data_IF_928729736629
#
_entry.id   IF_928729736629
#
_cell.length_a   1.000
_cell.length_b   1.000
_cell.length_c   1.000
_cell.angle_alpha   90.00
_cell.angle_beta   90.00
_cell.angle_gamma   90.00
#
_symmetry.space_group_name_H-M   'P 1'
#
loop_
_entity.id
_entity.type
_entity.pdbx_description
1 polymer ?
#
# COMPACT_ATOMS: atom_id res chain seq x y z
N UNK A 1 -49.02 -32.45 0.37
CA UNK A 1 -48.53 -30.89 0.00
C UNK A 1 -46.85 -30.91 -0.50
N UNK A 2 -46.85 -30.49 -1.88
CA UNK A 2 -45.49 -30.49 -2.69
C UNK A 2 -45.00 -29.34 -2.07
N UNK A 3 -43.91 -28.83 -1.96
CA UNK A 3 -43.20 -26.88 -1.95
C UNK A 3 -42.68 -26.82 -3.12
N UNK A 4 -43.31 -25.81 -3.76
CA UNK A 4 -42.62 -25.82 -4.95
C UNK A 4 -41.35 -24.67 -4.72
N UNK A 5 -39.75 -25.32 -5.22
CA UNK A 5 -38.75 -24.37 -5.29
C UNK A 5 -39.40 -23.16 -6.43
N UNK A 6 -39.02 -21.69 -6.02
CA UNK A 6 -39.06 -20.36 -6.89
C UNK A 6 -37.43 -20.51 -6.90
N UNK A 7 -37.32 -20.89 -8.50
CA UNK A 7 -36.23 -20.14 -8.99
C UNK A 7 -36.11 -18.81 -8.96
N UNK A 8 -34.90 -18.55 -8.39
CA UNK A 8 -34.60 -16.92 -7.98
C UNK A 8 -33.55 -16.63 -9.69
N UNK A 9 -34.39 -15.49 -9.82
CA UNK A 9 -34.21 -15.03 -11.28
C UNK A 9 -32.97 -14.41 -10.82
N UNK A 10 -31.71 -14.67 -11.53
CA UNK A 10 -30.63 -13.91 -11.66
C UNK A 10 -29.83 -12.68 -11.92
N UNK A 11 -29.00 -12.03 -11.84
CA UNK A 11 -29.07 -10.60 -12.13
C UNK A 11 -28.80 -10.52 -13.40
N UNK A 12 -29.29 -9.04 -14.61
CA UNK A 12 -29.59 -8.87 -15.45
C UNK A 12 -28.29 -8.58 -16.37
N UNK A 13 -27.47 -9.01 -17.12
CA UNK A 13 -26.06 -8.87 -17.39
C UNK A 13 -25.86 -7.57 -18.15
N UNK A 14 -26.60 -6.57 -17.56
CA UNK A 14 -26.52 -4.83 -17.97
C UNK A 14 -26.27 -3.88 -16.57
N UNK A 15 -26.49 -4.43 -16.03
CA UNK A 15 -26.07 -3.81 -14.40
C UNK A 15 -24.38 -3.44 -13.57
N UNK A 16 -23.53 -4.63 -14.59
CA UNK A 16 -22.13 -4.28 -14.38
C UNK A 16 -21.23 -2.99 -14.76
N UNK A 17 -21.73 -1.77 -14.91
CA UNK A 17 -21.23 -0.59 -15.17
C UNK A 17 -21.77 0.42 -14.18
N UNK A 18 -21.71 0.32 -12.77
CA UNK A 18 -21.65 0.89 -11.73
C UNK A 18 -21.12 0.84 -10.85
N UNK A 19 -19.81 0.46 -11.00
CA UNK A 19 -18.62 0.65 -9.75
C UNK A 19 -16.76 0.95 -10.79
N UNK A 20 -17.39 1.86 -11.30
CA UNK A 20 -16.15 2.64 -11.60
C UNK A 20 -15.89 4.17 -10.64
N UNK A 21 -16.85 4.33 -9.68
CA UNK A 21 -16.42 5.53 -9.11
C UNK A 21 -15.31 5.28 -7.47
N UNK A 22 -14.54 4.07 -7.81
CA UNK A 22 -13.66 3.77 -7.11
C UNK A 22 -12.58 3.84 -7.44
N UNK A 23 -12.12 3.92 -8.73
CA UNK A 23 -10.92 3.97 -9.40
C UNK A 23 -9.65 4.67 -8.53
N UNK A 24 -10.08 6.07 -8.21
CA UNK A 24 -9.22 7.66 -7.48
C UNK A 24 -8.77 6.80 -5.95
N UNK A 25 -9.66 5.71 -5.43
CA UNK A 25 -8.52 4.97 -4.27
C UNK A 25 -8.09 3.81 -4.62
N UNK A 26 -7.74 3.82 -5.77
CA UNK A 26 -6.82 2.49 -6.22
C UNK A 26 -5.31 3.23 -6.92
N UNK A 27 -5.22 4.91 -6.60
CA UNK A 27 -3.85 5.24 -7.24
C UNK A 27 -3.03 4.95 -5.33
N UNK A 28 -3.92 4.57 -4.39
CA UNK A 28 -2.93 3.94 -3.30
C UNK A 28 -2.72 3.03 -3.57
N UNK A 29 -2.35 1.76 -4.45
CA UNK A 29 -1.59 0.82 -4.39
C UNK A 29 -0.14 0.49 -5.42
N UNK A 30 0.05 1.69 -6.30
CA UNK A 30 1.47 2.06 -6.68
C UNK A 30 1.98 3.59 -6.77
N UNK A 31 2.43 3.87 -5.64
CA UNK A 31 3.18 5.55 -5.72
C UNK A 31 2.22 6.53 -6.44
N UNK A 32 1.67 7.23 -5.38
CA UNK A 32 1.60 8.63 -5.87
C UNK A 32 2.42 9.65 -6.31
N UNK A 33 2.80 9.18 -7.99
CA UNK A 33 3.75 10.62 -8.67
C UNK A 33 2.94 11.08 -9.36
N UNK A 34 1.92 12.45 -8.69
CA UNK A 34 1.83 13.57 -9.25
C UNK A 34 2.64 14.15 -9.93
N UNK A 35 2.22 14.67 -11.01
CA UNK A 35 2.97 15.89 -11.72
C UNK A 35 3.92 15.64 -12.29
N UNK A 36 3.92 16.31 -13.36
CA UNK A 36 5.35 16.36 -14.59
C UNK A 36 6.37 17.54 -14.38
N UNK A 37 7.14 16.80 -14.95
CA UNK A 37 8.69 17.49 -14.83
C UNK A 37 9.15 17.49 -16.43
N UNK A 38 8.93 17.68 -17.70
CA UNK A 38 9.72 17.41 -19.07
C UNK A 38 10.99 18.14 -18.57
N UNK A 39 12.39 17.30 -19.35
CA UNK A 39 13.74 18.07 -19.57
C UNK A 39 13.94 18.84 -18.58
N UNK A 40 15.67 18.06 -18.26
CA UNK A 40 16.81 19.02 -17.49
C UNK A 40 17.23 17.91 -17.26
N UNK A 41 18.32 17.31 -18.39
CA UNK A 41 19.44 16.22 -18.05
C UNK A 41 20.36 16.49 -16.84
N UNK A 42 20.34 16.11 -15.70
CA UNK A 42 21.64 16.07 -15.41
C UNK A 42 21.08 16.42 -13.28
N UNK A 43 21.37 17.68 -13.01
CA UNK A 43 20.94 18.40 -11.98
C UNK A 43 19.65 17.83 -10.72
N UNK A 44 18.57 17.70 -11.72
CA UNK A 44 17.27 18.10 -11.11
C UNK A 44 16.57 16.20 -11.25
N UNK A 45 17.89 15.26 -11.93
CA UNK A 45 17.50 13.72 -11.61
C UNK A 45 17.65 13.57 -9.76
N UNK A 46 19.17 14.15 -9.55
CA UNK A 46 20.03 13.77 -8.29
C UNK A 46 18.93 14.05 -7.04
N UNK A 47 18.47 15.41 -7.42
CA UNK A 47 17.42 15.90 -6.38
C UNK A 47 15.70 15.07 -6.25
N UNK A 48 15.36 14.93 -7.63
CA UNK A 48 14.16 13.89 -7.72
C UNK A 48 14.51 12.82 -7.00
N UNK A 49 15.66 11.89 -7.05
CA UNK A 49 15.87 10.59 -6.43
C UNK A 49 15.80 10.65 -5.43
N UNK A 50 16.62 11.69 -4.90
CA UNK A 50 16.80 12.15 -3.11
C UNK A 50 15.23 12.11 -2.28
N UNK A 51 14.27 13.12 -3.08
CA UNK A 51 13.20 13.09 -2.53
C UNK A 51 12.08 11.89 -2.65
N UNK A 52 12.66 10.86 -3.38
CA UNK A 52 11.76 9.18 -3.68
C UNK A 52 12.37 8.96 -2.72
N UNK A 53 13.88 8.32 -2.76
CA UNK A 53 14.35 8.03 -1.22
C UNK A 53 13.78 8.68 -0.26
N UNK A 54 13.63 9.49 0.81
CA UNK A 54 12.90 10.42 1.60
C UNK A 54 11.56 9.83 1.71
N UNK A 55 10.67 10.15 0.47
CA UNK A 55 9.53 9.61 0.59
C UNK A 55 9.35 7.90 0.98
N UNK A 56 10.80 6.77 0.39
CA UNK A 56 10.20 5.93 0.28
C UNK A 56 10.84 5.32 1.74
N UNK A 57 11.74 6.25 2.62
CA UNK A 57 12.32 5.95 3.84
C UNK A 57 11.19 6.59 4.61
N UNK A 58 10.14 7.49 4.66
CA UNK A 58 9.05 7.33 5.17
C UNK A 58 8.10 6.84 5.28
N UNK A 59 7.58 5.97 4.17
CA UNK A 59 6.65 5.12 3.92
C UNK A 59 7.20 3.91 4.58
N UNK A 60 8.03 3.37 4.32
CA UNK A 60 8.53 2.18 5.23
C UNK A 60 8.67 2.47 6.81
N UNK A 61 9.10 3.41 6.94
CA UNK A 61 9.39 3.76 8.64
C UNK A 61 7.52 3.91 9.14
N UNK A 62 6.62 4.33 8.63
CA UNK A 62 5.35 4.40 8.88
C UNK A 62 4.69 2.87 8.91
N UNK A 63 5.11 1.97 8.52
CA UNK A 63 4.84 0.18 8.42
C UNK A 63 5.57 -0.20 9.23
N UNK A 64 6.68 0.39 9.84
CA UNK A 64 7.39 -0.44 10.82
C UNK A 64 6.53 -0.23 11.87
N UNK A 65 5.95 1.36 12.26
CA UNK A 65 5.13 1.58 13.44
C UNK A 65 3.66 0.64 13.28
N UNK A 66 2.80 0.23 12.49
CA UNK A 66 2.12 -0.75 12.08
C UNK A 66 2.29 -1.94 12.31
N UNK A 67 3.57 -2.22 12.71
CA UNK A 67 3.86 -3.41 12.87
C UNK A 67 3.90 -3.09 14.38
N UNK A 68 4.69 -2.91 14.56
CA UNK A 68 4.95 -2.47 16.18
C UNK A 68 3.28 -2.37 17.37
N UNK A 69 2.73 -1.62 16.54
CA UNK A 69 0.76 -1.34 17.45
C UNK A 69 0.30 -2.98 16.81
N UNK A 70 0.56 -3.55 15.87
CA UNK A 70 0.38 -5.23 15.75
C UNK A 70 0.70 -6.17 16.60
N UNK A 71 2.11 -5.94 17.18
CA UNK A 71 2.54 -6.75 17.79
C UNK A 71 2.10 -6.35 19.25
N UNK A 72 2.22 -5.20 19.56
CA UNK A 72 1.50 -4.31 20.94
C UNK A 72 0.22 -5.54 21.03
N UNK A 73 -0.21 -5.53 20.07
CA UNK A 73 -2.07 -5.89 20.16
C UNK A 73 -2.03 -7.55 20.36
N UNK A 74 -1.06 -7.95 19.50
CA UNK A 74 -1.15 -9.89 19.41
C UNK A 74 0.60 -10.52 19.35
N UNK A 75 1.04 -10.07 20.97
CA UNK A 75 2.11 -10.54 21.24
C UNK A 75 2.88 -11.89 21.10
N UNK A 76 1.40 -12.74 20.78
CA UNK A 76 1.21 -14.44 20.43
C UNK A 76 2.10 -14.50 19.18
N UNK A 77 1.81 -13.92 18.33
CA UNK A 77 2.76 -13.43 17.09
C UNK A 77 4.22 -13.18 16.81
N UNK A 78 4.62 -12.53 17.81
CA UNK A 78 6.14 -11.65 18.08
C UNK A 78 6.88 -12.25 17.36
N UNK A 79 7.17 -14.35 17.63
CA UNK A 79 7.96 -14.93 17.41
C UNK A 79 8.17 -14.92 15.60
N UNK A 80 6.74 -14.93 14.85
CA UNK A 80 6.53 -15.07 13.53
C UNK A 80 6.92 -13.68 12.58
N UNK A 81 6.51 -12.32 13.40
CA UNK A 81 6.25 -11.25 12.75
C UNK A 81 7.50 -10.47 12.76
N UNK A 82 8.52 -10.92 14.00
CA UNK A 82 9.61 -10.43 14.49
C UNK A 82 10.33 -10.01 12.94
N UNK A 83 11.01 -11.44 12.21
CA UNK A 83 11.84 -11.52 11.35
C UNK A 83 11.58 -10.85 10.25
N UNK A 84 10.02 -10.39 9.60
CA UNK A 84 10.01 -9.45 8.78
C UNK A 84 9.33 -7.91 8.89
N UNK A 85 9.34 -7.68 10.42
CA UNK A 85 9.95 -6.49 10.93
C UNK A 85 11.48 -5.84 10.73
N UNK A 86 12.21 -6.96 11.00
CA UNK A 86 13.87 -6.84 10.95
C UNK A 86 14.33 -6.44 9.51
N UNK A 87 13.98 -7.02 8.51
CA UNK A 87 13.45 -6.50 6.83
C UNK A 87 13.01 -5.61 6.35
N UNK A 88 12.15 -5.02 6.92
CA UNK A 88 11.37 -3.43 7.07
C UNK A 88 12.60 -2.67 7.54
N UNK A 89 12.79 -2.53 9.03
CA UNK A 89 14.26 -2.00 9.24
C UNK A 89 15.27 -1.78 8.76
N UNK A 90 15.54 -2.88 7.97
CA UNK A 90 16.96 -2.60 6.88
C UNK A 90 16.06 -1.66 5.69
N UNK A 91 15.33 -2.34 5.24
CA UNK A 91 14.36 -1.12 4.04
C UNK A 91 14.80 0.28 4.33
N UNK A 92 14.01 0.85 5.60
CA UNK A 92 14.61 1.82 6.09
C UNK A 92 15.62 2.58 6.12
N UNK A 93 16.73 1.79 6.55
CA UNK A 93 17.93 2.21 6.75
C UNK A 93 18.64 2.31 4.66
N UNK A 94 18.07 1.02 4.29
CA UNK A 94 18.88 1.36 2.66
C UNK A 94 18.08 2.32 2.01
N UNK A 95 16.91 3.20 2.13
CA UNK A 95 16.78 4.29 1.72
C UNK A 95 17.01 5.55 2.54
N UNK A 96 18.32 5.02 3.99
CA UNK A 96 18.59 6.60 4.21
C UNK A 96 17.87 7.13 5.64
N UNK A 97 16.73 6.32 6.21
CA UNK A 97 15.87 6.59 6.99
C UNK A 97 16.73 5.79 8.29
N UNK A 98 16.26 6.95 9.17
CA UNK A 98 16.63 5.83 10.79
C UNK A 98 15.38 5.47 10.81
N UNK A 99 15.74 3.79 11.48
CA UNK A 99 14.83 2.97 11.75
C UNK A 99 14.91 3.42 13.59
N UNK A 100 13.84 4.24 13.96
CA UNK A 100 13.03 4.69 15.26
C UNK A 100 12.79 3.90 16.29
#
# INVERSE_FOLDING_TARGET
MPLTTRSRPGPRRRSLLASFAGAALLTGCSGGGEEGAEVGRGAPALSQEKRLKARAARESADLLGQYDEALGALPSLAGRIGPLRDEVARHVQAFGGAAG
#
